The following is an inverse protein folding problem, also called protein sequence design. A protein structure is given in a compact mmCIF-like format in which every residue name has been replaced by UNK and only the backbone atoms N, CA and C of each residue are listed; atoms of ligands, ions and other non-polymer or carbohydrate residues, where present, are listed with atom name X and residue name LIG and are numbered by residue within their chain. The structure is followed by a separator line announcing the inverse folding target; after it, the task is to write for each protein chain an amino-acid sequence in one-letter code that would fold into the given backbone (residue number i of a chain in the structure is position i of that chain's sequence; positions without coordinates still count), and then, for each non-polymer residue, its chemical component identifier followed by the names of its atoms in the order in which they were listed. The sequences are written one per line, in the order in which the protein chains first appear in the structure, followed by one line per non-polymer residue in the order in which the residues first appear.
data_IF_717038047105
#
_entry.id   IF_717038047105
#
_cell.length_a   1.000
_cell.length_b   1.000
_cell.length_c   1.000
_cell.angle_alpha   90.00
_cell.angle_beta   90.00
_cell.angle_gamma   90.00
#
_symmetry.space_group_name_H-M   'P 1'
#
loop_
_entity.id
_entity.type
_entity.pdbx_description
1 polymer ?
#
# COMPACT_ATOMS: atom_id res chain seq x y z
N UNK A 1 18.60 8.96 -10.17
CA UNK A 1 16.99 9.36 -11.50
C UNK A 1 16.66 7.46 -11.61
N UNK A 2 17.33 7.43 -12.54
CA UNK A 2 16.88 5.66 -12.07
C UNK A 2 16.48 5.06 -10.57
N UNK A 3 17.00 5.26 -9.83
CA UNK A 3 17.09 4.47 -8.67
C UNK A 3 15.64 4.06 -8.20
N UNK A 4 15.00 5.86 -8.26
CA UNK A 4 13.81 6.57 -7.73
C UNK A 4 12.64 5.90 -8.62
N UNK A 5 12.56 5.75 -10.04
CA UNK A 5 12.03 5.00 -11.17
C UNK A 5 11.81 3.75 -10.46
N UNK A 6 12.70 2.82 -10.77
CA UNK A 6 12.92 1.38 -10.43
C UNK A 6 11.89 1.45 -8.72
N UNK A 7 12.40 2.00 -7.66
CA UNK A 7 11.28 1.41 -6.46
C UNK A 7 9.86 2.17 -6.65
N UNK A 8 9.79 3.25 -7.37
CA UNK A 8 8.60 3.27 -7.76
C UNK A 8 7.45 2.57 -8.77
N UNK A 9 8.00 2.13 -9.67
CA UNK A 9 7.44 0.85 -10.20
C UNK A 9 7.66 -0.58 -9.11
N UNK A 10 8.08 -0.51 -8.49
CA UNK A 10 8.14 -2.03 -7.41
C UNK A 10 7.11 -2.01 -6.58
N UNK A 11 6.89 -0.81 -5.83
CA UNK A 11 6.13 -0.30 -4.89
C UNK A 11 4.84 -0.22 -5.50
N UNK A 12 4.79 0.50 -6.82
CA UNK A 12 3.24 0.37 -7.06
C UNK A 12 2.81 -1.61 -7.40
N UNK A 13 3.81 -2.16 -8.23
CA UNK A 13 3.98 -3.88 -8.30
C UNK A 13 3.28 -4.32 -7.25
N UNK A 14 4.15 -3.75 -6.03
CA UNK A 14 3.54 -4.54 -4.70
C UNK A 14 2.23 -4.04 -3.98
N UNK A 15 1.88 -3.03 -4.48
CA UNK A 15 0.61 -2.40 -4.01
C UNK A 15 -0.30 -3.21 -4.57
N UNK A 16 -0.47 -3.93 -6.55
CA UNK A 16 -0.96 -4.23 -6.98
C UNK A 16 -0.80 -5.71 -6.58
N UNK A 17 0.08 -6.55 -5.98
CA UNK A 17 0.19 -7.80 -6.10
C UNK A 17 -0.65 -7.86 -4.78
N UNK A 18 -0.79 -6.92 -3.57
CA UNK A 18 -1.41 -7.01 -2.55
C UNK A 18 -3.29 -7.39 -2.74
N UNK A 19 -3.69 -6.49 -3.79
CA UNK A 19 -4.69 -6.04 -3.96
C UNK A 19 -5.24 -7.60 -4.39
N UNK A 20 -4.31 -8.35 -5.96
CA UNK A 20 -4.42 -9.62 -6.32
C UNK A 20 -4.73 -11.07 -5.39
N UNK A 21 -4.16 -10.25 -4.15
CA UNK A 21 -3.98 -11.25 -3.47
C UNK A 21 -5.32 -11.30 -2.17
N UNK A 22 -5.80 -10.20 -2.13
CA UNK A 22 -6.56 -10.10 -1.13
C UNK A 22 -8.21 -10.53 -1.78
N UNK A 23 -8.59 -11.65 -1.22
CA UNK A 23 -10.44 -12.56 -1.52
C UNK A 23 -11.09 -11.50 -1.67
N UNK A 24 -11.54 -9.92 -0.76
CA UNK A 24 -12.25 -9.06 -1.17
C UNK A 24 -11.93 -8.02 -1.77
N UNK A 25 -10.92 -8.00 -2.75
CA UNK A 25 -10.69 -7.24 -3.50
C UNK A 25 -11.74 -6.06 -4.26
N UNK A 26 -12.69 -7.34 -4.87
CA UNK A 26 -14.11 -6.84 -5.27
C UNK A 26 -14.82 -5.97 -4.63
N UNK A 27 -14.82 -5.22 -3.70
CA UNK A 27 -15.39 -4.68 -2.85
C UNK A 27 -14.23 -3.07 -2.55
N UNK A 28 -13.38 -3.35 -3.37
CA UNK A 28 -12.42 -1.56 -3.47
C UNK A 28 -11.52 -1.50 -4.58
N UNK A 29 -11.52 -0.23 -5.43
CA UNK A 29 -10.94 -0.31 -6.26
C UNK A 29 -9.57 -0.69 -6.51
N UNK A 30 -9.22 -1.27 -7.58
CA UNK A 30 -7.71 -1.81 -7.87
C UNK A 30 -6.56 -0.56 -7.89
N UNK A 31 -6.81 0.24 -8.07
CA UNK A 31 -5.96 1.82 -7.66
C UNK A 31 -5.65 1.76 -6.15
N UNK A 32 -6.43 1.54 -5.08
CA UNK A 32 -5.97 1.92 -3.82
C UNK A 32 -4.84 1.55 -2.86
N UNK A 33 -5.23 -0.06 -3.29
CA UNK A 33 -3.86 -0.29 -2.48
C UNK A 33 -2.28 -0.06 -3.38
N UNK A 34 -2.58 -0.32 -4.67
CA UNK A 34 -1.43 0.73 -5.50
C UNK A 34 -0.82 2.35 -5.06
N UNK A 35 -1.67 2.56 -4.95
CA UNK A 35 -1.90 4.41 -4.59
C UNK A 35 -1.79 4.57 -3.03
N UNK A 36 -2.40 3.74 -2.65
CA UNK A 36 -1.20 3.77 -1.49
C UNK A 36 0.19 3.05 -0.97
N UNK A 37 0.91 2.01 -1.34
CA UNK A 37 1.83 1.53 -1.38
C UNK A 37 2.79 2.49 -2.35
N UNK A 38 2.16 3.46 -3.33
CA UNK A 38 3.01 4.40 -4.16
C UNK A 38 3.24 5.61 -3.20
N UNK A 39 2.40 5.79 -2.45
CA UNK A 39 2.43 7.45 -1.47
C UNK A 39 3.77 6.98 -0.32
N UNK A 40 3.12 6.36 0.77
CA UNK A 40 4.03 5.74 1.65
C UNK A 40 5.32 5.37 1.36
N UNK A 41 5.40 4.71 0.27
CA UNK A 41 6.78 4.47 -0.13
C UNK A 41 7.80 5.98 -0.77
N UNK A 42 7.03 6.82 -1.43
CA UNK A 42 7.09 7.84 -1.99
C UNK A 42 7.72 8.58 -0.51
N UNK A 43 6.93 9.31 0.65
CA UNK A 43 6.89 9.33 1.45
C UNK A 43 8.32 9.38 2.16
N UNK A 44 8.38 7.69 2.80
CA UNK A 44 9.08 7.13 3.50
C UNK A 44 10.58 7.03 2.69
N UNK A 45 10.42 7.58 1.53
CA UNK A 45 11.80 7.68 0.66
C UNK A 45 12.19 9.06 0.50
N UNK A 46 11.67 10.33 0.78
CA UNK A 46 11.83 11.30 1.19
C UNK A 46 11.94 11.77 2.38
N UNK A 47 11.53 10.71 3.37
CA UNK A 47 12.33 11.33 4.40
C UNK A 47 13.20 10.50 4.80
N UNK A 48 13.68 9.55 4.25
CA UNK A 48 15.30 8.74 4.56
C UNK A 48 16.54 9.66 3.63
N UNK A 49 16.05 9.91 2.30
CA UNK A 49 16.88 10.82 2.25
C UNK A 49 17.36 12.19 2.38
N UNK A 50 15.89 12.69 3.18
CA UNK A 50 16.25 13.88 3.68
C UNK A 50 17.06 13.37 5.13
N UNK A 51 17.04 12.65 6.00
CA UNK A 51 17.77 12.08 7.18
C UNK A 51 19.54 11.36 6.72
N UNK A 52 19.73 12.02 5.18
CA UNK A 52 21.37 11.34 4.78
C UNK A 52 21.17 9.81 4.63
N UNK A 53 20.38 8.81 4.76
CA UNK A 53 21.20 7.47 4.56
C UNK A 53 21.34 7.05 3.42
N UNK A 54 20.86 7.78 2.57
CA UNK A 54 21.11 7.46 1.13
C UNK A 54 22.53 7.72 0.63
N UNK A 55 23.49 8.33 1.79
CA UNK A 55 24.67 8.84 1.45
C UNK A 55 25.63 8.13 2.99
N UNK A 56 25.17 7.52 3.70
CA UNK A 56 25.90 7.11 4.54
C UNK A 56 26.74 5.10 4.15
N UNK A 57 27.61 5.26 4.14
CA UNK A 57 28.26 3.95 3.72
C UNK A 57 27.37 2.55 4.82
N UNK A 58 27.28 2.12 4.21
CA UNK A 58 26.39 0.48 4.97
C UNK A 58 24.75 1.08 5.25
N UNK A 59 24.33 2.15 5.00
CA UNK A 59 23.18 2.23 5.23
C UNK A 59 21.76 3.01 3.92
N UNK A 60 23.34 2.91 3.12
CA UNK A 60 22.42 2.98 1.74
C UNK A 60 21.36 2.37 0.96
N UNK A 61 20.99 0.93 1.60
CA UNK A 61 20.04 0.15 1.27
C UNK A 61 18.39 0.51 1.66
N UNK A 62 18.75 1.53 2.70
CA UNK A 62 17.17 1.49 3.82
C UNK A 62 16.72 2.51 2.59
N UNK A 63 17.01 3.86 2.05
CA UNK A 63 16.42 4.02 1.08
C UNK A 63 15.15 3.55 0.07
N UNK A 64 16.25 2.18 -0.46
CA UNK A 64 15.82 1.21 -1.66
C UNK A 64 14.39 0.73 -0.88
N UNK A 65 14.86 -0.56 0.09
CA UNK A 65 14.30 -1.53 0.41
C UNK A 65 13.25 -1.17 1.78
N UNK A 66 13.65 -0.54 2.53
CA UNK A 66 12.38 0.12 3.62
C UNK A 66 11.19 0.65 2.48
N UNK A 67 11.57 1.48 2.54
CA UNK A 67 10.11 2.09 1.21
C UNK A 67 9.44 1.35 0.57
N UNK A 68 9.89 -0.02 -0.07
CA UNK A 68 8.74 -0.74 -0.56
C UNK A 68 8.32 -1.45 0.20
N UNK A 69 9.05 -1.96 1.64
CA UNK A 69 8.18 -2.73 2.48
C UNK A 69 7.15 -1.63 3.10
N UNK A 70 7.42 -0.60 4.11
CA UNK A 70 6.66 -0.09 4.49
C UNK A 70 5.24 0.53 3.56
N UNK A 71 5.48 0.60 2.15
CA UNK A 71 4.63 0.71 1.60
C UNK A 71 3.56 -0.55 1.02
N UNK A 72 4.03 -1.18 0.83
CA UNK A 72 3.61 -3.06 0.84
C UNK A 72 2.81 -3.34 2.20
N UNK A 73 3.25 -2.98 3.10
CA UNK A 73 2.74 -3.43 4.73
C UNK A 73 1.00 -2.39 4.60
N UNK A 74 1.50 -0.66 4.41
CA UNK A 74 0.27 -0.12 4.55
C UNK A 74 -0.58 -0.03 3.66
N UNK A 75 -0.02 -1.05 2.15
CA UNK A 75 -1.39 -1.43 1.51
C UNK A 75 -2.48 -2.61 1.81
N UNK A 76 -1.04 -3.43 2.56
CA UNK A 76 -2.05 -4.63 2.97
C UNK A 76 -3.26 -4.23 4.55
N UNK A 77 -2.60 -3.29 5.26
CA UNK A 77 -3.88 -2.75 5.95
C UNK A 77 -4.72 -2.28 5.47
N UNK A 78 -4.50 -1.63 4.34
CA UNK A 78 -5.68 -0.46 4.12
C UNK A 78 -6.72 -1.68 3.25
N UNK A 79 -5.87 -2.70 2.95
CA UNK A 79 -6.88 -3.62 1.98
C UNK A 79 -7.89 -4.85 3.45
N UNK A 80 -7.12 -4.70 4.10
CA UNK A 80 -7.78 -5.84 4.84
C UNK A 80 -8.86 -4.59 6.08
N UNK A 81 -8.72 -3.50 6.28
CA UNK A 81 -9.81 -2.56 6.58
C UNK A 81 -11.14 -1.88 6.13
N UNK A 82 -10.59 -1.91 4.75
CA UNK A 82 -11.80 -1.60 3.56
C UNK A 82 -12.38 -2.76 3.62
N UNK A 83 -11.43 -4.29 3.54
CA UNK A 83 -12.04 -5.31 3.17
C UNK A 83 -12.98 -5.98 4.24
N UNK A 84 -12.87 -5.59 5.60
CA UNK A 84 -13.42 -5.62 6.74
C UNK A 84 -14.67 -4.32 6.61
N UNK A 85 -14.76 -3.31 6.61
CA UNK A 85 -15.08 -2.39 6.90
C UNK A 85 -16.83 -1.77 5.63
N UNK A 86 -16.44 -2.61 4.35
CA UNK A 86 -16.98 -2.68 3.56
C UNK A 86 -18.14 -4.00 3.64
N UNK A 87 -17.63 -5.47 4.42
CA UNK A 87 -18.67 -6.47 4.26
C UNK A 87 -19.38 -6.20 5.03
N UNK A 88 -19.05 -5.27 6.16
CA UNK A 88 -20.26 -4.82 7.78
C UNK A 88 -21.41 -4.56 7.14
N UNK A 89 -20.59 -2.81 6.43
CA UNK A 89 -22.18 -1.79 5.87
C UNK A 89 -22.90 -2.97 4.58
N UNK A 90 -22.37 -3.85 3.75
CA UNK A 90 -23.18 -4.60 3.19
C UNK A 90 -24.01 -5.18 3.58
N UNK A 91 -23.48 -5.92 4.98
CA UNK A 91 -24.43 -6.78 5.32
C UNK A 91 -25.62 -6.29 6.45
N UNK A 92 -25.31 -5.41 6.82
CA UNK A 92 -26.22 -4.02 7.89
C UNK A 92 -27.61 -3.74 6.61
N UNK A 93 -26.77 -3.08 5.79
CA UNK A 93 -27.89 -2.86 4.61
C UNK A 93 -28.96 -3.88 4.29
N UNK A 94 -28.57 -5.14 3.99
CA UNK A 94 -29.04 -6.01 3.39
C UNK A 94 -30.05 -6.49 4.56
N UNK A 95 -29.33 -6.60 6.15
CA UNK A 95 -30.49 -7.06 6.76
C UNK A 95 -31.81 -5.96 6.99
N UNK A 96 -31.34 -4.43 6.66
CA UNK A 96 -32.13 -3.71 6.91
C UNK A 96 -33.22 -3.95 5.32
N UNK A 97 -32.88 -4.60 4.74
CA UNK A 97 -33.57 -4.36 3.17
C UNK A 97 -34.90 -6.04 3.55
N UNK A 98 -33.86 -6.64 3.95
CA UNK A 98 -34.49 -7.95 4.57
C UNK A 98 -35.83 -7.67 6.04
N UNK A 99 -35.58 -6.76 6.59
CA UNK A 99 -36.39 -6.56 7.81
C UNK A 99 -38.11 -5.90 7.36
N UNK A 100 -37.87 -5.68 6.21
CA UNK A 100 -39.15 -4.95 5.16
C UNK A 100 -40.21 -5.89 4.79
#
# INVERSE_FOLDING_TARGET
MLSLVVMVFVTVATGFLVWANDKRHGKYGIAVPAGVSLGVGALSWIAFIAAGFGYQPGLTWIPWVLPIVLGTAAAAGVAVFLGRTRTVRDTEALTKALRL
#
